data_IF_850797152772
#
_entry.id   IF_850797152772
#
_cell.length_a   1.000
_cell.length_b   1.000
_cell.length_c   1.000
_cell.angle_alpha   90.00
_cell.angle_beta   90.00
_cell.angle_gamma   90.00
#
_symmetry.space_group_name_H-M   'P 1'
#
loop_
_entity.id
_entity.type
_entity.pdbx_description
1 polymer ?
#
# COMPACT_ATOMS: atom_id res chain seq x y z
N UNK A 1 50.63 -32.99 57.59
CA UNK A 1 49.65 -32.08 57.97
C UNK A 1 49.23 -32.14 56.34
N UNK A 2 47.95 -32.56 56.36
CA UNK A 2 47.41 -32.21 54.69
C UNK A 2 46.37 -31.33 54.75
N UNK A 3 46.61 -30.25 54.44
CA UNK A 3 45.56 -29.33 53.57
C UNK A 3 44.48 -29.57 52.72
N UNK A 4 43.10 -30.11 53.34
CA UNK A 4 42.03 -29.98 52.84
C UNK A 4 41.24 -28.45 51.96
N UNK A 5 41.61 -28.43 50.81
CA UNK A 5 41.09 -27.35 50.02
C UNK A 5 39.43 -27.77 50.01
N UNK A 6 38.52 -26.99 51.04
CA UNK A 6 37.20 -27.11 51.02
C UNK A 6 36.90 -26.06 50.18
N UNK A 7 36.43 -26.68 48.79
CA UNK A 7 36.06 -25.54 47.59
C UNK A 7 34.55 -25.74 48.44
N UNK A 8 33.44 -24.17 48.62
CA UNK A 8 32.54 -24.23 48.92
C UNK A 8 31.99 -24.50 46.98
N UNK A 9 31.50 -25.77 46.66
CA UNK A 9 30.81 -25.80 45.71
C UNK A 9 29.18 -25.08 45.42
N UNK A 10 28.85 -25.42 46.80
CA UNK A 10 27.40 -25.05 46.71
C UNK A 10 26.91 -23.31 46.38
N UNK A 11 27.90 -22.21 46.97
CA UNK A 11 27.58 -21.17 46.75
C UNK A 11 27.79 -21.31 44.83
N UNK A 12 28.58 -21.55 44.62
CA UNK A 12 29.03 -21.84 42.80
C UNK A 12 27.63 -22.10 42.43
N UNK A 13 26.96 -23.19 42.83
CA UNK A 13 26.00 -23.67 42.35
C UNK A 13 25.24 -22.92 42.27
N UNK A 14 24.63 -22.31 43.40
CA UNK A 14 23.81 -20.94 43.69
C UNK A 14 23.91 -20.22 42.89
N UNK A 15 24.43 -19.72 42.77
CA UNK A 15 25.02 -18.49 41.46
C UNK A 15 25.13 -18.58 40.59
N UNK A 16 25.20 -19.86 39.76
CA UNK A 16 24.80 -20.92 38.07
C UNK A 16 23.71 -20.74 38.15
N UNK A 17 23.18 -21.54 39.33
CA UNK A 17 21.49 -21.70 39.30
C UNK A 17 20.58 -20.06 39.12
N UNK A 18 21.03 -18.92 40.14
CA UNK A 18 20.42 -17.63 39.76
C UNK A 18 20.83 -17.47 38.19
N UNK A 19 22.23 -17.46 37.61
CA UNK A 19 22.25 -17.25 36.17
C UNK A 19 21.56 -17.67 35.17
N UNK A 20 21.23 -18.81 35.44
CA UNK A 20 20.11 -19.88 34.65
C UNK A 20 18.47 -19.26 34.59
N UNK A 21 18.36 -19.11 35.79
CA UNK A 21 17.41 -18.73 36.17
C UNK A 21 16.34 -17.27 35.78
N UNK A 22 17.29 -16.60 35.95
CA UNK A 22 16.79 -15.13 36.10
C UNK A 22 17.48 -14.01 35.09
N UNK A 23 18.88 -14.41 34.97
CA UNK A 23 19.93 -13.35 34.38
C UNK A 23 19.86 -14.10 32.30
N UNK A 24 20.35 -15.12 32.59
CA UNK A 24 19.93 -15.72 31.24
C UNK A 24 18.95 -15.34 30.05
N UNK A 25 17.56 -15.63 30.96
CA UNK A 25 16.24 -15.36 29.92
C UNK A 25 16.44 -13.63 29.84
N UNK A 26 16.51 -13.24 30.91
CA UNK A 26 16.50 -11.55 30.95
C UNK A 26 17.31 -10.83 29.95
N UNK A 27 18.53 -11.56 29.89
CA UNK A 27 19.82 -11.25 28.86
C UNK A 27 18.80 -11.31 27.30
N UNK A 28 18.78 -12.91 26.68
CA UNK A 28 17.73 -13.22 26.06
C UNK A 28 16.41 -12.68 25.34
N UNK A 29 15.95 -11.87 26.56
CA UNK A 29 14.66 -10.99 26.13
C UNK A 29 14.79 -9.98 25.40
N UNK A 30 16.14 -9.03 26.29
CA UNK A 30 16.74 -7.95 26.29
C UNK A 30 17.38 -8.48 24.49
N UNK A 31 17.81 -9.13 24.40
CA UNK A 31 18.11 -9.56 22.80
C UNK A 31 17.44 -9.15 21.91
N UNK A 32 16.60 -10.13 21.98
CA UNK A 32 15.74 -10.33 20.96
C UNK A 32 14.72 -8.79 20.62
N UNK A 33 14.64 -8.74 21.82
CA UNK A 33 13.87 -7.04 21.76
C UNK A 33 14.94 -5.91 20.75
N UNK A 34 15.63 -5.60 20.71
CA UNK A 34 16.76 -5.06 20.60
C UNK A 34 17.52 -5.07 19.43
N UNK A 35 17.32 -6.95 18.90
CA UNK A 35 17.44 -7.16 17.35
C UNK A 35 16.27 -6.79 16.66
N UNK A 36 14.96 -7.44 16.59
CA UNK A 36 13.81 -6.98 16.54
C UNK A 36 13.17 -5.43 16.23
N UNK A 37 14.15 -4.36 16.93
CA UNK A 37 14.01 -2.80 17.23
C UNK A 37 15.07 -2.70 15.75
N UNK A 38 16.02 -3.19 15.87
CA UNK A 38 17.08 -2.55 14.78
C UNK A 38 17.14 -3.16 13.36
N UNK A 39 16.33 -4.24 13.48
CA UNK A 39 15.99 -4.59 12.16
C UNK A 39 14.33 -3.80 11.48
N UNK A 40 13.68 -3.99 12.44
CA UNK A 40 12.49 -3.49 11.86
C UNK A 40 12.82 -1.39 12.06
N UNK A 41 13.34 -0.68 12.60
CA UNK A 41 13.90 0.90 12.87
C UNK A 41 15.08 0.86 11.88
N UNK A 42 15.70 0.69 11.89
CA UNK A 42 17.15 0.52 10.68
C UNK A 42 17.58 -0.13 9.37
N UNK A 43 17.83 -1.65 9.24
CA UNK A 43 17.56 -2.25 8.68
C UNK A 43 16.27 -2.11 7.15
N UNK A 44 15.16 -2.47 7.59
CA UNK A 44 14.05 -2.78 6.89
C UNK A 44 13.84 -1.00 6.28
N UNK A 45 13.76 0.13 6.91
CA UNK A 45 13.69 1.26 6.59
C UNK A 45 15.07 1.61 5.38
N UNK A 46 16.29 1.08 5.52
CA UNK A 46 17.59 1.22 4.76
C UNK A 46 17.04 0.63 3.49
N UNK A 47 16.57 -0.82 3.44
CA UNK A 47 16.46 -1.69 2.32
C UNK A 47 15.41 -1.07 1.38
N UNK A 48 14.36 -0.29 2.23
CA UNK A 48 13.06 0.58 1.36
C UNK A 48 13.69 1.49 0.53
N UNK A 49 14.77 2.27 1.27
CA UNK A 49 15.07 3.20 0.55
C UNK A 49 16.05 2.75 -0.90
N UNK A 50 16.58 1.96 -0.81
CA UNK A 50 17.15 0.94 -1.57
C UNK A 50 16.48 0.50 -3.06
N UNK A 51 15.58 -0.11 -2.35
CA UNK A 51 14.10 -0.49 -3.72
C UNK A 51 13.29 0.09 -4.13
N UNK A 52 13.15 1.09 -3.55
CA UNK A 52 12.08 2.01 -3.73
C UNK A 52 12.48 3.31 -3.88
N UNK A 53 12.03 3.81 -5.32
CA UNK A 53 12.41 4.95 -6.16
C UNK A 53 12.41 6.45 -5.05
N UNK A 54 11.31 6.66 -4.10
CA UNK A 54 11.25 7.74 -3.17
C UNK A 54 10.18 7.52 -2.10
N UNK A 55 10.47 6.43 -1.17
CA UNK A 55 9.55 6.20 -0.46
C UNK A 55 9.57 7.46 1.16
N UNK A 56 7.89 7.78 1.18
CA UNK A 56 7.64 8.59 1.99
C UNK A 56 7.81 8.07 3.83
N UNK A 57 7.45 8.71 4.42
CA UNK A 57 8.12 8.51 5.77
C UNK A 57 6.76 7.50 6.60
N UNK A 58 5.72 7.76 6.16
CA UNK A 58 4.76 6.59 6.73
C UNK A 58 5.12 5.19 5.88
N UNK A 59 5.83 4.81 4.79
CA UNK A 59 6.58 3.90 4.47
C UNK A 59 7.59 3.46 5.00
N UNK A 60 8.62 4.46 5.02
CA UNK A 60 9.66 3.90 5.91
C UNK A 60 9.47 3.61 7.76
N UNK A 61 8.32 4.26 8.22
CA UNK A 61 8.18 4.15 9.65
C UNK A 61 7.11 2.59 9.74
N UNK A 62 7.10 2.38 8.85
CA UNK A 62 5.89 1.40 8.97
C UNK A 62 5.93 0.46 9.64
N UNK A 63 7.44 -0.41 9.23
CA UNK A 63 7.96 -1.81 10.17
C UNK A 63 8.16 -1.24 11.58
N UNK A 64 7.29 -2.35 11.90
CA UNK A 64 6.98 -2.30 13.72
C UNK A 64 7.44 -4.30 13.97
N UNK A 65 7.56 -4.23 15.69
CA UNK A 65 7.83 -5.20 16.24
C UNK A 65 7.22 -5.59 17.33
N UNK A 66 6.44 -6.44 17.46
CA UNK A 66 6.12 -7.03 18.98
C UNK A 66 7.00 -8.31 19.38
N UNK A 67 7.29 -8.05 21.06
CA UNK A 67 7.84 -9.52 21.30
C UNK A 67 7.04 -10.13 21.91
N UNK A 68 6.80 -11.19 21.74
CA UNK A 68 6.26 -12.33 21.94
C UNK A 68 6.71 -13.29 22.92
N UNK A 69 8.05 -13.32 23.36
CA UNK A 69 8.54 -14.08 24.75
C UNK A 69 10.13 -13.89 24.81
N UNK A 70 10.71 -14.26 25.63
CA UNK A 70 11.93 -14.23 25.65
C UNK A 70 12.79 -14.71 24.24
N UNK A 71 12.09 -15.49 23.34
CA UNK A 71 13.04 -15.71 22.42
C UNK A 71 12.26 -15.40 21.16
N UNK A 72 11.39 -14.63 21.16
CA UNK A 72 10.88 -14.95 20.03
C UNK A 72 10.39 -12.70 19.83
N UNK A 73 10.21 -12.50 18.59
CA UNK A 73 9.82 -11.10 18.52
C UNK A 73 9.16 -11.22 16.94
N UNK A 74 8.07 -10.83 16.76
CA UNK A 74 7.42 -10.85 15.63
C UNK A 74 7.18 -9.22 14.75
N UNK A 75 7.92 -9.32 13.69
CA UNK A 75 7.85 -7.77 12.73
C UNK A 75 6.71 -7.93 12.13
N UNK A 76 5.97 -6.90 11.86
CA UNK A 76 4.70 -6.50 11.76
C UNK A 76 4.87 -5.29 10.69
N UNK A 77 4.17 -4.57 9.67
CA UNK A 77 3.55 -3.48 9.22
C UNK A 77 2.37 -2.84 9.51
N UNK A 78 2.56 -1.69 9.67
CA UNK A 78 1.11 -1.24 10.02
C UNK A 78 -0.39 -1.20 9.23
N UNK A 79 -1.30 -2.25 9.75
CA UNK A 79 -2.27 -2.23 9.05
C UNK A 79 -3.57 -1.21 9.01
N UNK A 80 -3.42 -0.42 9.92
CA UNK A 80 -4.75 0.30 10.18
C UNK A 80 -3.71 2.06 10.29
N UNK A 81 -4.59 2.78 9.08
CA UNK A 81 -4.48 4.01 9.52
C UNK A 81 -6.32 5.35 9.57
N UNK A 82 -5.82 5.75 10.34
CA UNK A 82 -6.86 6.37 9.95
C UNK A 82 -7.32 7.41 8.72
N UNK A 83 -6.40 7.99 8.01
CA UNK A 83 -6.08 8.25 7.03
C UNK A 83 -5.80 7.79 5.99
N UNK A 84 -5.60 7.51 5.06
CA UNK A 84 -5.03 6.98 3.52
C UNK A 84 -4.62 5.61 3.19
N UNK A 85 -3.97 4.83 2.49
CA UNK A 85 -3.85 3.44 2.72
C UNK A 85 -2.92 3.32 3.74
N UNK A 86 -2.96 2.09 4.13
CA UNK A 86 -2.26 1.34 4.38
C UNK A 86 -0.85 0.71 4.35
N UNK A 87 -0.03 0.93 4.78
CA UNK A 87 1.25 0.25 4.28
C UNK A 87 1.30 -1.14 4.13
N UNK A 88 0.62 -1.98 4.27
CA UNK A 88 0.62 -3.38 4.55
C UNK A 88 -0.37 -3.84 3.06
N UNK A 89 -0.85 -2.64 2.44
CA UNK A 89 -1.55 -3.03 1.37
C UNK A 89 -1.09 -2.67 0.22
N UNK A 90 0.00 -1.50 0.47
CA UNK A 90 0.75 -1.55 -1.16
C UNK A 90 2.22 -2.32 -0.91
N UNK A 91 2.37 -2.49 0.29
CA UNK A 91 3.45 -3.32 0.38
C UNK A 91 3.50 -4.67 -0.06
N UNK A 92 2.24 -5.40 0.82
CA UNK A 92 1.98 -6.53 0.49
C UNK A 92 2.36 -7.41 -1.28
N UNK A 93 1.69 -6.24 -2.28
CA UNK A 93 2.19 -6.65 -3.75
C UNK A 93 3.68 -6.77 -4.28
N UNK A 94 4.54 -5.72 -3.34
CA UNK A 94 5.88 -5.82 -4.16
C UNK A 94 6.90 -6.63 -3.35
N UNK A 95 6.09 -7.44 -1.60
CA UNK A 95 6.77 -8.44 -1.42
C UNK A 95 7.66 -9.40 -1.46
N UNK A 96 8.81 -10.25 -1.85
CA UNK A 96 8.78 -11.71 -2.40
C UNK A 96 8.40 -12.48 -1.40
N UNK A 97 7.94 -12.75 0.01
CA UNK A 97 7.22 -13.07 0.42
C UNK A 97 5.66 -12.68 1.04
N UNK A 98 4.21 -13.62 1.02
CA UNK A 98 3.42 -12.55 1.34
C UNK A 98 3.38 -12.12 2.79
N UNK A 99 2.80 -10.79 3.04
CA UNK A 99 2.83 -10.22 4.07
C UNK A 99 1.71 -10.16 4.41
N UNK A 100 1.19 -11.98 4.67
CA UNK A 100 -0.21 -11.71 5.54
C UNK A 100 -0.59 -13.02 5.31
N UNK A 101 -2.24 -13.44 5.19
CA UNK A 101 -2.28 -14.46 5.37
C UNK A 101 -2.27 -15.18 3.64
N UNK A 102 -2.32 -16.37 3.49
CA UNK A 102 -2.12 -16.98 1.38
C UNK A 102 -3.54 -16.88 1.44
N UNK A 103 -3.81 -15.95 0.16
CA UNK A 103 -4.43 -15.72 -0.73
C UNK A 103 -5.10 -14.01 -0.66
N UNK A 104 -4.45 -13.09 -0.18
CA UNK A 104 -4.83 -11.83 -0.55
C UNK A 104 -3.99 -11.26 -1.94
N UNK A 105 -4.85 -11.22 -2.28
CA UNK A 105 -5.52 -11.02 -3.76
C UNK A 105 -4.35 -9.97 -4.77
N UNK A 106 -4.22 -10.09 -5.91
CA UNK A 106 -3.23 -9.07 -6.04
C UNK A 106 -4.06 -7.39 -6.13
N UNK A 107 -3.07 -6.44 -6.42
CA UNK A 107 -3.66 -5.29 -5.14
C UNK A 107 -4.69 -4.33 -5.87
N UNK A 108 -5.55 -4.57 -6.13
CA UNK A 108 -6.33 -3.68 -6.19
C UNK A 108 -6.64 -2.25 -5.09
N UNK A 109 -6.30 -1.18 -6.43
CA UNK A 109 -6.32 0.10 -5.28
C UNK A 109 -7.92 0.59 -4.99
N UNK A 110 -7.92 1.05 -4.10
CA UNK A 110 -8.95 1.65 -3.35
C UNK A 110 -10.14 2.19 -4.41
N UNK A 111 -9.37 2.94 -5.41
CA UNK A 111 -10.23 3.61 -6.67
C UNK A 111 -10.71 2.39 -7.04
N UNK A 112 -10.53 1.58 -7.64
CA UNK A 112 -10.65 0.26 -8.54
C UNK A 112 -12.07 -0.57 -7.72
N UNK A 113 -11.51 -0.72 -6.40
CA UNK A 113 -12.58 -1.47 -5.39
C UNK A 113 -13.98 -0.38 -5.52
N UNK A 114 -13.94 0.96 -5.40
CA UNK A 114 -14.93 2.05 -5.43
C UNK A 114 -15.70 1.95 -6.89
N UNK A 115 -15.19 1.69 -7.92
CA UNK A 115 -15.49 1.85 -9.25
C UNK A 115 -16.94 0.48 -9.60
N UNK A 116 -15.68 -0.11 -9.58
CA UNK A 116 -16.38 -1.86 -9.07
C UNK A 116 -17.45 -1.85 -8.82
N UNK A 117 -17.27 -1.69 -7.02
CA UNK A 117 -18.59 -1.91 -6.84
C UNK A 117 -19.63 -0.77 -6.97
N UNK A 118 -19.59 0.55 -7.45
CA UNK A 118 -20.58 1.31 -7.77
C UNK A 118 -21.12 1.00 -9.24
N UNK A 119 -21.01 -0.56 -9.94
CA UNK A 119 -20.82 -0.94 -11.29
C UNK A 119 -20.57 -0.26 -12.25
N UNK A 120 -19.76 0.62 -12.22
CA UNK A 120 -19.04 1.59 -13.20
C UNK A 120 -17.88 1.07 -13.82
N UNK A 121 -16.78 -0.03 -13.63
CA UNK A 121 -16.15 -0.58 -14.61
C UNK A 121 -16.34 -2.14 -13.89
N UNK A 122 -17.06 -3.04 -15.01
CA UNK A 122 -16.70 -4.77 -14.72
C UNK A 122 -16.19 -5.03 -13.56
N UNK A 123 -16.24 -6.30 -12.83
CA UNK A 123 -15.42 -6.73 -12.01
C UNK A 123 -14.22 -7.40 -12.38
N UNK A 124 -14.21 -7.65 -13.92
CA UNK A 124 -12.74 -8.46 -14.15
C UNK A 124 -12.46 -7.50 -14.54
N UNK A 125 -12.72 -6.07 -14.82
CA UNK A 125 -11.85 -5.16 -15.41
C UNK A 125 -10.91 -4.56 -14.09
N UNK A 126 -9.63 -3.83 -15.06
CA UNK A 126 -8.88 -3.31 -13.54
C UNK A 126 -8.97 -1.85 -14.26
N UNK A 127 -9.10 -0.46 -14.21
CA UNK A 127 -8.52 0.61 -14.36
C UNK A 127 -7.08 1.01 -14.15
N UNK A 128 -6.55 0.95 -15.13
CA UNK A 128 -5.21 1.27 -15.20
C UNK A 128 -4.51 2.70 -15.38
N UNK A 129 -4.38 3.74 -15.04
CA UNK A 129 -4.42 5.67 -14.98
C UNK A 129 -3.28 5.31 -16.23
N UNK A 130 -3.89 6.27 -17.21
CA UNK A 130 -2.86 6.42 -18.69
C UNK A 130 -2.81 7.96 -18.09
N UNK A 131 -1.54 7.74 -17.79
CA UNK A 131 -0.49 8.78 -17.73
C UNK A 131 -0.17 9.95 -18.52
N UNK A 132 -0.53 10.40 -19.93
CA UNK A 132 -0.43 11.36 -20.72
C UNK A 132 -1.23 12.58 -20.53
N UNK A 133 -3.07 11.92 -20.03
CA UNK A 133 -3.81 12.93 -19.55
C UNK A 133 -4.31 12.85 -18.49
N UNK A 134 -3.50 12.80 -17.27
CA UNK A 134 -3.46 12.80 -15.41
C UNK A 134 -2.50 13.45 -15.19
N UNK A 135 -3.08 14.22 -14.15
CA UNK A 135 -2.10 15.33 -13.89
C UNK A 135 -1.06 14.30 -12.80
N UNK A 136 0.20 14.63 -12.93
CA UNK A 136 1.04 13.96 -11.84
C UNK A 136 1.38 14.58 -11.20
N UNK A 137 2.38 13.69 -10.09
CA UNK A 137 3.10 14.58 -8.42
C UNK A 137 4.54 14.91 -8.98
N UNK A 138 5.12 15.18 -8.22
CA UNK A 138 6.92 15.53 -8.15
C UNK A 138 7.36 14.02 -8.60
N UNK A 139 6.81 12.99 -8.63
CA UNK A 139 7.15 11.86 -8.67
C UNK A 139 6.64 11.03 -9.78
N UNK A 140 6.08 12.18 -10.90
CA UNK A 140 5.18 11.35 -12.04
C UNK A 140 4.16 10.29 -11.83
N UNK A 141 4.17 10.10 -10.69
CA UNK A 141 2.78 9.44 -10.25
C UNK A 141 1.21 10.00 -10.25
N UNK A 142 0.00 9.41 -11.45
CA UNK A 142 -1.34 10.20 -10.84
C UNK A 142 -1.55 11.05 -9.34
N UNK A 143 -1.83 12.16 -9.41
CA UNK A 143 -2.30 13.05 -8.13
C UNK A 143 -3.50 12.63 -7.64
N UNK A 144 -3.54 12.45 -6.05
CA UNK A 144 -4.33 12.28 -5.42
C UNK A 144 -5.47 12.83 -5.77
N UNK A 145 -5.40 14.11 -6.13
CA UNK A 145 -6.96 14.92 -6.90
C UNK A 145 -7.46 14.23 -8.06
N UNK A 146 -6.76 13.80 -8.71
CA UNK A 146 -7.75 13.05 -10.20
C UNK A 146 -8.08 12.01 -9.98
N UNK A 147 -7.75 11.07 -8.91
CA UNK A 147 -8.82 9.82 -8.67
C UNK A 147 -9.82 10.60 -7.88
N UNK A 148 -10.04 11.56 -7.22
CA UNK A 148 -10.63 12.00 -6.32
C UNK A 148 -11.82 12.56 -7.27
N UNK A 149 -11.45 13.71 -8.15
CA UNK A 149 -12.37 14.31 -9.07
C UNK A 149 -12.89 13.15 -9.94
N UNK A 150 -11.76 12.62 -10.80
CA UNK A 150 -13.26 11.06 -11.61
C UNK A 150 -13.79 10.62 -10.60
N UNK A 151 -13.55 9.94 -9.40
CA UNK A 151 -14.34 9.29 -8.12
C UNK A 151 -16.23 10.11 -8.25
N UNK A 152 -15.76 11.58 -7.92
CA UNK A 152 -16.70 12.85 -7.57
C UNK A 152 -17.53 12.28 -8.96
N UNK A 153 -16.93 12.66 -9.81
CA UNK A 153 -17.30 13.44 -11.29
C UNK A 153 -18.63 11.95 -11.16
N UNK A 154 -17.97 10.60 -11.09
CA UNK A 154 -18.71 9.29 -12.32
C UNK A 154 -19.89 9.15 -10.75
N UNK A 155 -19.44 9.23 -9.64
CA UNK A 155 -20.65 9.11 -8.67
C UNK A 155 -21.21 10.34 -8.57
N UNK A 156 -21.39 11.76 -9.08
CA UNK A 156 -22.29 12.64 -9.18
C UNK A 156 -23.44 11.90 -10.61
N UNK A 157 -22.89 11.31 -11.58
CA UNK A 157 -23.46 10.59 -12.67
C UNK A 157 -24.40 9.72 -12.17
N UNK A 158 -23.97 9.34 -11.25
CA UNK A 158 -24.78 7.99 -11.02
C UNK A 158 -26.35 8.18 -9.97
N UNK A 159 -25.38 9.25 -8.84
CA UNK A 159 -26.43 9.92 -8.17
C UNK A 159 -27.51 10.39 -8.26
N UNK A 160 -27.20 11.15 -9.42
CA UNK A 160 -28.09 12.16 -10.43
C UNK A 160 -28.67 11.44 -11.34
N UNK A 161 -28.60 10.12 -11.34
CA UNK A 161 -29.47 9.12 -12.65
C UNK A 161 -30.17 8.54 -12.22
N UNK A 162 -31.51 9.60 -11.78
CA UNK A 162 -32.91 8.78 -11.64
C UNK A 162 -32.86 7.86 -13.13
N UNK A 163 -32.17 7.94 -14.15
CA UNK A 163 -31.93 7.02 -15.72
C UNK A 163 -30.85 6.55 -15.64
N UNK A 164 -30.52 5.42 -16.08
CA UNK A 164 -29.71 4.75 -16.89
C UNK A 164 -28.70 5.56 -18.01
N UNK A 165 -29.32 6.56 -18.97
CA UNK A 165 -29.39 7.63 -19.28
C UNK A 165 -28.22 8.36 -19.55
N UNK A 166 -27.86 9.03 -18.38
CA UNK A 166 -26.45 9.89 -17.63
C UNK A 166 -25.00 8.99 -17.90
N UNK A 167 -25.16 7.74 -17.96
CA UNK A 167 -24.20 6.78 -17.96
C UNK A 167 -23.59 6.29 -19.48
N UNK A 168 -24.93 6.80 -20.11
CA UNK A 168 -24.62 6.73 -21.83
C UNK A 168 -23.31 7.32 -22.07
N UNK A 169 -22.50 7.24 -23.16
CA UNK A 169 -21.36 7.83 -23.19
C UNK A 169 -22.04 8.88 -24.40
N UNK A 170 -22.83 8.78 -25.08
CA UNK A 170 -23.30 9.57 -25.85
C UNK A 170 -24.18 10.46 -25.47
N UNK A 171 -25.04 10.66 -24.46
CA UNK A 171 -25.61 11.27 -23.38
C UNK A 171 -24.63 12.55 -22.81
N UNK A 172 -23.63 11.69 -22.13
CA UNK A 172 -22.37 12.75 -21.84
C UNK A 172 -21.63 13.34 -22.65
N UNK A 173 -21.86 12.98 -24.15
CA UNK A 173 -20.87 13.75 -25.21
C UNK A 173 -21.96 14.67 -25.64
N UNK A 174 -23.23 14.99 -26.27
CA UNK A 174 -24.47 15.55 -26.57
C UNK A 174 -25.41 16.29 -25.27
N UNK A 175 -25.84 15.48 -24.35
CA UNK A 175 -27.26 15.37 -24.21
C UNK A 175 -27.01 16.68 -22.95
N UNK A 176 -26.42 18.00 -22.60
CA UNK A 176 -26.45 19.51 -21.96
C UNK A 176 -27.00 19.86 -22.57
N UNK A 177 -28.54 19.99 -23.22
CA UNK A 177 -29.06 21.61 -22.99
C UNK A 177 -29.00 22.30 -21.82
N UNK A 178 -28.83 23.73 -22.70
CA UNK A 178 -29.36 24.89 -21.38
C UNK A 178 -30.14 24.57 -20.87
N UNK A 179 -30.22 24.15 -19.85
CA UNK A 179 -31.67 24.59 -19.19
C UNK A 179 -31.83 26.32 -18.80
N UNK A 180 -32.58 26.82 -19.04
CA UNK A 180 -32.28 27.82 -18.66
C UNK A 180 -32.62 28.54 -16.94
N UNK A 181 -31.68 28.99 -16.55
CA UNK A 181 -31.76 28.92 -14.85
C UNK A 181 -30.83 28.82 -13.83
N UNK A 182 -29.56 29.14 -13.92
CA UNK A 182 -28.71 29.87 -12.87
C UNK A 182 -27.78 29.03 -11.97
N UNK A 183 -27.47 28.10 -12.90
CA UNK A 183 -26.17 27.35 -12.27
C UNK A 183 -25.05 26.97 -13.59
N UNK A 184 -23.70 27.44 -13.88
CA UNK A 184 -22.46 27.40 -14.66
C UNK A 184 -22.13 25.80 -14.56
N UNK A 185 -22.80 24.95 -14.47
CA UNK A 185 -22.70 23.52 -14.91
C UNK A 185 -21.78 23.61 -15.84
N UNK A 186 -21.15 24.58 -16.98
CA UNK A 186 -21.13 24.74 -18.10
C UNK A 186 -18.82 24.26 -18.07
N UNK A 187 -18.81 24.61 -16.97
CA UNK A 187 -17.27 24.26 -15.92
C UNK A 187 -17.05 23.29 -15.79
N UNK A 188 -17.69 22.43 -15.24
CA UNK A 188 -17.74 21.25 -14.70
C UNK A 188 -17.07 19.78 -15.60
N UNK A 189 -15.58 19.49 -14.89
CA UNK A 189 -15.91 18.38 -16.10
C UNK A 189 -16.65 17.03 -16.23
N UNK A 190 -16.78 16.48 -16.79
CA UNK A 190 -18.03 15.36 -17.26
C UNK A 190 -17.25 14.01 -16.89
N UNK A 191 -17.74 12.67 -16.33
CA UNK A 191 -16.77 11.61 -16.48
C UNK A 191 -17.75 11.07 -16.82
N UNK A 192 -17.27 9.71 -17.70
CA UNK A 192 -18.05 8.51 -18.02
C UNK A 192 -17.40 7.46 -18.02
N UNK A 193 -17.88 6.23 -18.37
CA UNK A 193 -17.14 4.50 -18.17
C UNK A 193 -17.93 4.18 -19.83
N UNK A 194 -16.85 3.66 -20.48
CA UNK A 194 -16.88 2.68 -21.44
C UNK A 194 -16.52 1.33 -21.32
N UNK A 195 -17.38 0.82 -21.21
CA UNK A 195 -16.66 -0.96 -20.50
C UNK A 195 -16.47 -1.93 -22.10
N UNK A 196 -17.12 -1.38 -22.97
CA UNK A 196 -17.02 -2.04 -24.38
C UNK A 196 -15.80 -0.98 -25.15
N UNK A 197 -15.40 -1.65 -25.85
CA UNK A 197 -15.42 -0.85 -27.49
C UNK A 197 -15.86 0.00 -28.05
N UNK A 198 -16.06 1.12 -28.26
CA UNK A 198 -18.05 1.59 -29.04
C UNK A 198 -17.36 2.33 -29.88
N UNK A 199 -17.72 2.83 -31.18
CA UNK A 199 -18.00 3.85 -32.05
C UNK A 199 -18.81 4.95 -30.83
N UNK A 200 -18.79 5.94 -30.88
CA UNK A 200 -19.64 6.84 -29.52
C UNK A 200 -19.47 8.01 -30.75
N UNK A 201 -20.57 8.61 -31.03
CA UNK A 201 -21.42 9.38 -32.18
C UNK A 201 -20.99 11.21 -30.61
N UNK A 202 -20.31 12.11 -31.66
CA UNK A 202 -20.25 13.55 -31.18
C UNK A 202 -21.65 14.10 -31.63
N UNK A 203 -22.18 15.65 -31.11
CA UNK A 203 -23.06 16.10 -31.27
C UNK A 203 -23.09 16.66 -32.78
N UNK A 204 -21.85 16.89 -33.73
CA UNK A 204 -21.34 17.18 -35.04
C UNK A 204 -20.93 15.95 -35.74
N UNK A 205 -21.74 14.72 -35.42
CA UNK A 205 -22.17 13.89 -36.17
C UNK A 205 -20.61 13.03 -36.50
N UNK A 206 -19.46 13.46 -35.93
CA UNK A 206 -17.89 12.54 -35.99
C UNK A 206 -18.42 11.31 -34.88
N UNK A 207 -17.87 10.26 -35.76
CA UNK A 207 -17.43 9.21 -34.56
C UNK A 207 -16.46 9.11 -34.13
N UNK A 208 -16.05 8.40 -33.08
CA UNK A 208 -15.05 7.98 -32.17
C UNK A 208 -14.96 7.08 -32.08
N UNK A 209 -13.75 6.36 -32.28
CA UNK A 209 -13.61 4.77 -32.06
C UNK A 209 -12.61 5.36 -30.71
N UNK A 210 -13.84 4.91 -28.99
CA UNK A 210 -13.12 5.08 -27.70
C UNK A 210 -13.19 3.57 -27.64
N UNK A 211 -11.24 3.38 -26.80
CA UNK A 211 -11.30 1.89 -26.34
C UNK A 211 -11.88 2.00 -25.23
N UNK A 212 -12.07 0.72 -24.40
CA UNK A 212 -12.34 0.47 -22.99
C UNK A 212 -11.77 1.44 -21.99
N UNK A 213 -12.63 2.10 -21.54
CA UNK A 213 -12.03 3.14 -20.08
C UNK A 213 -12.98 3.94 -19.26
N UNK A 214 -12.64 5.10 -18.96
CA UNK A 214 -13.13 5.89 -17.87
C UNK A 214 -12.57 7.25 -18.76
N UNK A 215 -13.29 8.05 -19.22
CA UNK A 215 -12.98 9.25 -19.70
C UNK A 215 -13.50 10.74 -18.92
N UNK A 216 -12.95 11.65 -19.42
CA UNK A 216 -13.13 12.74 -19.10
C UNK A 216 -13.69 14.13 -20.36
N UNK A 217 -14.59 14.57 -20.12
CA UNK A 217 -14.84 15.76 -21.10
C UNK A 217 -14.12 16.89 -20.89
N UNK A 218 -13.67 17.34 -21.25
CA UNK A 218 -13.21 19.08 -21.42
C UNK A 218 -13.68 19.94 -22.08
N UNK A 219 -14.30 21.29 -21.95
CA UNK A 219 -14.44 21.92 -22.41
C UNK A 219 -16.10 21.63 -23.53
N UNK A 220 -16.54 22.92 -24.03
CA UNK A 220 -18.03 22.65 -24.55
C UNK A 220 -17.86 22.17 -26.18
N UNK A 221 -19.06 21.64 -26.18
CA UNK A 221 -19.48 20.52 -27.18
C UNK A 221 -18.52 19.40 -27.25
N UNK A 222 -17.83 18.69 -26.64
CA UNK A 222 -17.58 17.50 -26.49
C UNK A 222 -15.76 16.95 -26.88
N UNK A 223 -15.34 18.45 -27.70
CA UNK A 223 -13.81 18.20 -28.69
C UNK A 223 -12.64 17.97 -27.46
N UNK A 224 -12.86 17.79 -26.14
CA UNK A 224 -12.08 17.83 -25.58
C UNK A 224 -12.25 16.39 -24.58
N UNK A 225 -12.65 14.90 -25.24
CA UNK A 225 -12.43 13.59 -24.76
C UNK A 225 -10.68 13.28 -24.68
N UNK A 226 -10.71 13.01 -23.00
CA UNK A 226 -9.71 12.02 -22.58
C UNK A 226 -10.15 11.13 -21.70
N UNK A 227 -8.84 9.95 -22.12
CA UNK A 227 -8.97 8.65 -21.40
C UNK A 227 -8.34 9.19 -20.05
N UNK A 228 -8.74 8.63 -19.08
CA UNK A 228 -8.19 8.89 -17.83
C UNK A 228 -7.52 7.66 -17.58
N UNK A 229 -8.16 6.57 -17.79
CA UNK A 229 -8.09 4.92 -17.14
C UNK A 229 -8.30 4.32 -18.26
N UNK A 230 -7.44 3.62 -18.34
CA UNK A 230 -7.93 2.31 -19.16
C UNK A 230 -8.07 1.24 -18.91
N UNK A 231 -9.10 0.21 -19.33
CA UNK A 231 -9.68 -1.46 -19.05
C UNK A 231 -8.60 -2.29 -19.32
N UNK A 232 -7.76 -3.01 -17.69
CA UNK A 232 -7.10 -4.21 -18.40
C UNK A 232 -7.99 -5.39 -17.85
N UNK A 233 -7.63 -6.15 -17.94
CA UNK A 233 -8.76 -8.15 -17.89
C UNK A 233 -7.86 -8.15 -17.17
N UNK A 234 -6.66 -8.24 -16.63
CA UNK A 234 -5.62 -8.44 -15.32
C UNK A 234 -4.48 -7.39 -14.95
N UNK A 235 -4.78 -7.64 -13.43
CA UNK A 235 -4.27 -6.57 -12.58
C UNK A 235 -2.75 -5.85 -13.00
N UNK A 236 -2.05 -4.60 -13.05
CA UNK A 236 -1.18 -5.00 -13.33
C UNK A 236 -0.14 -5.90 -12.38
N UNK A 237 1.16 -6.56 -13.47
CA UNK A 237 2.20 -6.97 -12.48
C UNK A 237 2.55 -5.74 -11.91
N UNK A 238 3.30 -6.28 -11.17
CA UNK A 238 3.75 -5.32 -9.61
C UNK A 238 5.15 -6.58 -9.59
N UNK A 239 6.05 -5.80 -9.72
CA UNK A 239 7.57 -6.55 -9.43
C UNK A 239 7.89 -6.75 -8.08
N UNK A 240 8.11 -8.06 -7.48
CA UNK A 240 8.36 -8.70 -6.01
C UNK A 240 9.98 -7.89 -6.09
N UNK A 241 9.97 -6.84 -5.41
CA UNK A 241 11.39 -6.26 -5.46
C UNK A 241 12.00 -5.72 -3.67
N UNK A 242 10.64 -5.81 -2.95
CA UNK A 242 10.73 -6.06 -1.14
C UNK A 242 11.15 -6.94 -0.73
N UNK A 243 12.18 -7.49 0.12
CA UNK A 243 12.29 -8.66 1.08
C UNK A 243 12.65 -8.42 2.22
N UNK A 244 11.58 -7.94 3.26
CA UNK A 244 12.14 -7.78 4.64
C UNK A 244 12.72 -9.08 5.07
N UNK A 245 12.47 -10.02 4.77
CA UNK A 245 12.25 -11.48 5.29
C UNK A 245 13.67 -11.59 5.20
N UNK A 246 14.36 -11.61 3.91
CA UNK A 246 15.89 -11.57 3.42
C UNK A 246 16.77 -10.47 3.99
N UNK A 247 16.32 -9.51 4.21
CA UNK A 247 17.21 -8.29 5.24
C UNK A 247 16.89 -8.99 6.57
N UNK A 248 16.01 -9.65 7.54
CA UNK A 248 15.83 -9.82 8.70
C UNK A 248 17.04 -11.63 8.76
N UNK A 249 16.86 -12.06 7.52
CA UNK A 249 18.10 -13.61 7.87
C UNK A 249 19.23 -12.97 7.57
N UNK A 250 19.71 -11.92 7.05
CA UNK A 250 21.17 -11.37 6.54
C UNK A 250 21.18 -10.79 7.76
N UNK A 251 20.78 -10.20 8.58
CA UNK A 251 21.46 -8.91 9.38
C UNK A 251 21.50 -9.69 10.77
N UNK A 252 20.46 -10.74 11.17
CA UNK A 252 19.77 -11.49 12.70
C UNK A 252 21.56 -12.23 13.13
N UNK A 253 22.31 -13.14 12.40
CA UNK A 253 23.52 -13.81 12.34
C UNK A 253 24.66 -12.53 13.06
N UNK A 254 24.51 -11.23 12.17
CA UNK A 254 25.52 -10.10 11.91
C UNK A 254 25.70 -9.32 12.94
N UNK A 255 24.13 -9.49 13.98
CA UNK A 255 24.38 -8.19 15.26
C UNK A 255 23.44 -9.25 16.20
N UNK A 256 23.04 -10.43 16.18
CA UNK A 256 23.12 -10.95 17.32
C UNK A 256 24.22 -11.47 18.58
N UNK A 257 25.48 -11.73 18.21
CA UNK A 257 26.11 -11.73 18.74
C UNK A 257 26.90 -10.88 20.18
N UNK A 258 27.01 -9.37 18.96
CA UNK A 258 27.11 -8.65 19.79
C UNK A 258 26.07 -7.85 20.68
N UNK A 259 25.30 -8.19 20.11
CA UNK A 259 23.73 -7.50 21.36
C UNK A 259 23.41 -8.54 22.51
N UNK A 260 23.40 -9.56 21.89
CA UNK A 260 23.50 -10.15 23.22
C UNK A 260 24.75 -10.43 23.95
N UNK A 261 26.10 -10.04 23.46
CA UNK A 261 27.27 -9.88 24.77
C UNK A 261 27.09 -8.73 25.64
N UNK A 262 26.57 -7.33 24.44
CA UNK A 262 25.66 -6.65 25.74
C UNK A 262 24.46 -6.27 26.79
N UNK A 263 23.75 -7.14 26.02
CA UNK A 263 22.56 -7.41 27.35
C UNK A 263 23.13 -8.61 28.19
N UNK A 264 24.18 -9.47 28.43
CA UNK A 264 24.06 -10.18 29.15
C UNK A 264 25.19 -9.42 30.31
N UNK A 265 26.37 -8.50 30.00
CA UNK A 265 26.75 -7.51 30.32
C UNK A 265 25.77 -5.98 31.53
N UNK A 266 24.80 -6.22 30.87
CA UNK A 266 23.77 -5.34 32.03
C UNK A 266 22.91 -6.82 32.83
N UNK A 267 22.90 -7.45 32.42
CA UNK A 267 21.97 -8.88 33.13
C UNK A 267 22.84 -8.91 34.62
N UNK A 268 24.55 -8.98 34.62
CA UNK A 268 25.25 -9.28 35.46
C UNK A 268 25.72 -8.09 36.45
N UNK A 269 25.09 -6.97 36.09
CA UNK A 269 25.44 -5.97 36.86
C UNK A 269 23.95 -5.83 38.07
#
# INVERSE_FOLDING_TARGET
MGAALKVEVDSLIKELTLLERSQIPFACKLTVQRLAKAIAKQDIPAHMKQVFQSPNSLTLRSANYKVVSNHEARLNFIEDIKKGNSPTNYLAPVTKKPLGPPGTAAYETKFSRFVKKAGIVPSNFYPIPFKPNLRTNSLGKPSQGEYSQAWSGLNTSLASSRSKKQLDPNFQLTGFKKRTGGFNRAKANRYFSIPDNRNVRTRQGSFFDLPKGIYRVKGRGGNGVQLLFTYAERPPAVPKIFDPYGVAQEKLPKRAPGIFKHALRQALK
#
